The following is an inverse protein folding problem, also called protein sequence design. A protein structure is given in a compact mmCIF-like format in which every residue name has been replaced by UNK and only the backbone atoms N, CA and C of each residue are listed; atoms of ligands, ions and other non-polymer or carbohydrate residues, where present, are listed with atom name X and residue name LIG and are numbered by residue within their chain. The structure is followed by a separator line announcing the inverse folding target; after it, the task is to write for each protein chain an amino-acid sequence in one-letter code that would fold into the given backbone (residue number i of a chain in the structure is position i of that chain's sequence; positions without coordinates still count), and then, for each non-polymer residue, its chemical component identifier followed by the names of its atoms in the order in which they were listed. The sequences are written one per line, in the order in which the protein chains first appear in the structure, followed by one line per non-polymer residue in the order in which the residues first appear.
data_IF_793499763197
#
_entry.id   IF_793499763197
#
_cell.length_a   1.000
_cell.length_b   1.000
_cell.length_c   1.000
_cell.angle_alpha   90.00
_cell.angle_beta   90.00
_cell.angle_gamma   90.00
#
_symmetry.space_group_name_H-M   'P 1'
#
loop_
_entity.id
_entity.type
_entity.pdbx_description
1 polymer ?
#
# COMPACT_ATOMS: atom_id res chain seq x y z
N UNK A 1 7.45 -20.11 -5.27
CA UNK A 1 7.62 -19.03 -4.81
C UNK A 1 8.70 -19.26 -3.68
N UNK A 2 9.47 -18.18 -3.89
CA UNK A 2 10.41 -18.33 -2.61
C UNK A 2 9.61 -17.71 -1.45
N UNK A 3 10.37 -18.33 -0.42
CA UNK A 3 9.79 -18.45 0.85
C UNK A 3 9.67 -16.84 1.69
N UNK A 4 10.23 -16.20 1.78
CA UNK A 4 10.66 -15.29 2.04
C UNK A 4 9.73 -14.22 1.07
N UNK A 5 9.85 -14.65 -0.17
CA UNK A 5 8.45 -13.40 -0.53
C UNK A 5 7.00 -13.53 0.27
N UNK A 6 6.91 -14.57 0.46
CA UNK A 6 5.20 -15.24 0.27
C UNK A 6 5.14 -14.52 1.86
N UNK A 7 6.14 -14.82 2.76
CA UNK A 7 6.27 -13.55 4.28
C UNK A 7 5.86 -12.12 4.16
N UNK A 8 6.77 -11.72 2.83
CA UNK A 8 6.83 -10.62 2.74
C UNK A 8 5.58 -9.99 2.26
N UNK A 9 4.65 -10.48 1.60
CA UNK A 9 3.65 -10.22 0.96
C UNK A 9 2.29 -10.36 2.20
N UNK A 10 2.42 -10.94 2.75
CA UNK A 10 1.32 -11.23 4.43
C UNK A 10 2.15 -9.72 4.76
N UNK A 11 2.96 -9.97 5.49
CA UNK A 11 3.50 -8.76 6.45
C UNK A 11 2.87 -7.42 5.93
N UNK A 12 3.03 -7.23 4.52
CA UNK A 12 2.83 -5.99 3.70
C UNK A 12 1.65 -5.67 3.60
N UNK A 13 0.84 -6.78 3.44
CA UNK A 13 -1.11 -6.95 3.21
C UNK A 13 -1.08 -6.92 4.84
N UNK A 14 -0.90 -7.27 5.83
CA UNK A 14 -1.74 -6.74 7.51
C UNK A 14 -1.40 -5.57 7.64
N UNK A 15 -0.39 -4.92 7.28
CA UNK A 15 0.93 -3.62 7.96
C UNK A 15 -0.58 -2.54 6.85
N UNK A 16 -0.56 -2.54 5.64
CA UNK A 16 -1.68 -1.99 4.58
C UNK A 16 -3.53 -1.83 5.48
N UNK A 17 -3.33 -3.43 5.77
CA UNK A 17 -5.01 -3.62 6.41
C UNK A 17 -5.02 -3.10 7.88
N UNK A 18 -4.07 -2.99 8.98
CA UNK A 18 -4.55 -2.95 10.17
C UNK A 18 -4.23 -1.01 10.23
N UNK A 19 -2.54 -0.67 9.42
CA UNK A 19 -2.68 1.01 9.85
C UNK A 19 -3.61 1.85 8.63
N UNK A 20 -3.94 1.26 7.64
CA UNK A 20 -4.97 2.35 6.43
C UNK A 20 -3.77 2.34 5.74
N UNK A 21 -2.15 1.57 5.71
CA UNK A 21 -1.52 3.06 4.98
C UNK A 21 -1.58 2.63 3.27
N UNK A 22 -0.82 3.93 2.82
CA UNK A 22 -0.88 3.52 1.12
C UNK A 22 -0.11 3.28 0.70
N UNK A 23 0.51 2.44 -0.36
CA UNK A 23 1.31 1.80 -0.81
C UNK A 23 2.62 2.11 -0.36
N UNK A 24 2.88 3.64 -0.98
CA UNK A 24 3.88 4.50 -0.92
C UNK A 24 4.49 4.81 0.44
N UNK A 25 3.84 4.83 1.97
CA UNK A 25 3.94 4.50 3.05
C UNK A 25 4.25 3.47 3.58
N UNK A 26 3.72 2.24 3.18
CA UNK A 26 4.16 0.90 3.14
C UNK A 26 5.51 0.80 2.91
N UNK A 27 6.04 1.09 1.52
CA UNK A 27 7.38 0.92 0.58
C UNK A 27 8.38 1.37 1.34
N UNK A 28 8.27 2.60 2.55
CA UNK A 28 8.99 3.14 3.17
C UNK A 28 9.34 2.86 4.52
N UNK A 29 8.29 2.03 4.73
CA UNK A 29 8.31 1.09 6.22
C UNK A 29 9.26 0.03 5.65
N UNK A 30 8.89 -0.89 4.72
CA UNK A 30 9.67 -2.34 4.38
C UNK A 30 10.82 -2.02 3.36
N UNK A 31 10.97 -1.19 3.07
CA UNK A 31 12.54 -0.63 2.55
C UNK A 31 11.95 -1.16 1.00
N UNK A 32 11.20 -1.04 0.25
CA UNK A 32 10.87 -1.67 -1.05
C UNK A 32 10.77 -0.77 -1.79
N UNK A 33 10.53 -1.11 -3.14
CA UNK A 33 9.94 0.21 -3.98
C UNK A 33 8.40 0.15 -4.16
N UNK A 34 8.02 1.31 -4.27
CA UNK A 34 6.21 1.38 -4.31
C UNK A 34 5.93 0.53 -5.56
N UNK A 35 6.21 0.05 -6.28
CA UNK A 35 5.86 -0.70 -7.68
C UNK A 35 5.96 -2.52 -7.05
N UNK A 36 7.14 -2.87 -5.70
CA UNK A 36 7.43 -3.89 -5.28
C UNK A 36 5.87 -3.98 -4.22
N UNK A 37 5.74 -3.23 -3.73
CA UNK A 37 4.53 -3.25 -2.94
C UNK A 37 3.39 -3.50 -3.88
N UNK A 38 3.00 -2.65 -5.04
CA UNK A 38 1.97 -2.85 -5.62
C UNK A 38 1.31 -4.19 -6.35
N UNK A 39 2.55 -4.93 -7.15
CA UNK A 39 2.97 -6.26 -7.38
C UNK A 39 2.40 -7.18 -6.47
N UNK A 40 3.33 -7.03 -4.89
CA UNK A 40 3.04 -8.01 -4.05
C UNK A 40 1.18 -7.86 -3.30
N UNK A 41 0.78 -6.81 -3.21
CA UNK A 41 -0.18 -6.84 -2.79
C UNK A 41 -1.87 -6.33 -3.93
N UNK A 42 -1.58 -6.38 -5.28
CA UNK A 42 -2.23 -7.05 -5.95
C UNK A 42 -2.06 -7.86 -7.10
N UNK A 43 -1.62 -8.47 -7.08
CA UNK A 43 -0.99 -10.08 -7.89
C UNK A 43 -0.62 -10.99 -7.23
N UNK A 44 0.30 -11.39 -5.98
CA UNK A 44 0.57 -12.04 -5.14
C UNK A 44 -0.37 -12.74 -4.30
N UNK A 45 -0.83 -11.34 -3.74
CA UNK A 45 -1.52 -11.86 -2.31
C UNK A 45 -2.90 -12.49 -2.25
N UNK A 46 -3.51 -12.08 -3.76
CA UNK A 46 -4.80 -12.64 -4.23
C UNK A 46 -4.07 -14.44 -4.37
N UNK A 47 -3.26 -14.84 -4.49
CA UNK A 47 -3.44 -16.22 -4.59
C UNK A 47 -2.48 -16.87 -3.44
N UNK A 48 -2.07 -15.97 -2.47
CA UNK A 48 -1.90 -16.65 -1.34
C UNK A 48 -2.80 -16.74 0.18
N UNK A 49 -3.80 -15.19 0.28
CA UNK A 49 -5.08 -15.07 0.96
C UNK A 49 -6.04 -14.40 0.47
N UNK A 50 -7.41 -14.68 -0.25
CA UNK A 50 -8.00 -14.29 -0.84
C UNK A 50 -9.04 -13.11 -0.49
N UNK A 51 -9.04 -13.68 1.54
CA UNK A 51 -10.22 -12.89 2.04
C UNK A 51 -8.75 -11.92 2.43
N UNK A 52 -7.69 -11.94 2.76
CA UNK A 52 -6.54 -10.89 2.90
C UNK A 52 -6.55 -9.37 2.12
N UNK A 53 -6.26 -10.18 0.93
CA UNK A 53 -6.78 -9.72 -0.75
C UNK A 53 -7.87 -8.38 -0.95
N UNK A 54 -8.94 -9.44 -0.32
CA UNK A 54 -10.42 -8.19 -0.47
C UNK A 54 -10.23 -7.11 0.70
N UNK A 55 -9.70 -7.58 1.59
CA UNK A 55 -9.86 -6.39 2.98
C UNK A 55 -8.50 -5.59 2.23
N UNK A 56 -7.66 -5.56 1.88
CA UNK A 56 -6.76 -4.66 2.20
C UNK A 56 -7.31 -3.69 0.43
N UNK A 57 -8.03 -4.56 -1.02
CA UNK A 57 -8.46 -4.11 -1.76
C UNK A 57 -9.70 -3.13 -1.63
N UNK A 58 -10.08 -2.64 -0.34
CA UNK A 58 -11.39 -1.61 -0.16
C UNK A 58 -10.32 -0.68 0.96
N UNK A 59 -9.14 -0.80 1.83
CA UNK A 59 -8.20 -0.11 1.78
C UNK A 59 -7.32 0.91 0.65
N UNK A 60 -7.02 0.24 -0.33
CA UNK A 60 -6.78 0.81 -1.69
C UNK A 60 -7.47 1.94 -2.17
N UNK A 61 -8.75 1.33 -2.26
CA UNK A 61 -9.70 1.64 -3.11
C UNK A 61 -10.49 3.08 -2.25
N UNK A 62 -10.04 3.05 -0.98
CA UNK A 62 -10.78 4.14 0.02
C UNK A 62 -9.54 5.42 -0.32
N UNK A 63 -8.19 4.66 -0.17
CA UNK A 63 -7.04 5.45 -0.38
C UNK A 63 -6.94 5.99 -1.71
N UNK A 64 -7.65 6.18 -2.93
CA UNK A 64 -7.68 6.11 -4.12
C UNK A 64 -8.62 7.25 -4.39
N UNK A 65 -9.80 7.34 -3.74
CA UNK A 65 -10.43 7.97 -3.12
C UNK A 65 -10.24 9.29 -2.62
N UNK A 66 -9.72 9.43 -1.98
CA UNK A 66 -8.88 10.20 -0.81
C UNK A 66 -7.59 11.24 -1.74
N UNK A 67 -7.33 10.67 -2.97
CA UNK A 67 -6.14 10.71 -3.27
C UNK A 67 -6.41 12.35 -4.19
N UNK A 68 -7.02 13.36 -4.29
CA UNK A 68 -7.54 14.38 -5.10
C UNK A 68 -6.86 15.30 -3.12
N UNK A 69 -7.51 15.52 -2.35
CA UNK A 69 -7.51 15.77 -1.19
C UNK A 69 -5.44 16.10 -0.69
N UNK A 70 -5.32 14.59 -1.00
CA UNK A 70 -3.83 14.70 -0.31
C UNK A 70 -3.31 15.08 -1.27
N UNK A 71 -3.31 15.14 -2.70
CA UNK A 71 -2.84 16.18 -4.11
C UNK A 71 -2.57 17.72 -3.78
N UNK A 72 -3.94 18.11 -3.17
CA UNK A 72 -3.72 19.45 -3.45
C UNK A 72 -3.20 20.15 -1.62
N UNK A 73 -3.27 19.52 -0.70
CA UNK A 73 -2.57 19.67 0.61
C UNK A 73 -0.74 19.34 -0.26
N UNK A 74 -0.50 18.55 -0.56
CA UNK A 74 1.06 18.77 -0.93
C UNK A 74 1.45 19.58 -1.62
N UNK A 75 0.20 20.23 -3.03
CA UNK A 75 0.60 21.28 -3.57
C UNK A 75 0.71 22.50 -2.70
N UNK A 76 -0.22 22.76 -1.48
CA UNK A 76 -0.53 23.99 -0.48
C UNK A 76 0.87 23.64 0.36
N UNK A 77 1.39 22.80 0.73
CA UNK A 77 2.56 22.43 1.76
C UNK A 77 4.16 22.63 0.95
N UNK A 78 3.87 22.61 -0.29
CA UNK A 78 5.18 22.96 -1.22
C UNK A 78 5.56 24.20 -1.52
N UNK A 79 3.93 25.19 -1.77
CA UNK A 79 4.69 26.54 -1.46
C UNK A 79 4.36 27.51 -0.66
N UNK A 80 3.63 27.11 0.85
CA UNK A 80 4.12 27.32 2.17
C UNK A 80 5.51 27.50 2.64
N UNK A 81 6.02 25.95 2.05
CA UNK A 81 7.55 25.70 2.64
C UNK A 81 8.37 26.67 1.62
N UNK A 82 8.31 27.22 0.51
CA UNK A 82 9.18 27.67 -0.37
C UNK A 82 9.42 28.60 -0.14
#
# INVERSE_FOLDING_TARGET
MKDYIYERVLEIANYIYETKATVRQAAKVFGVSKSTVHKDVTKRLQKIDKNLDDKVRNVLDYNKSERHYRGGEATRKKYLNM
#
